data_IF_758951985245
#
_entry.id   IF_758951985245
#
_cell.length_a   1.000
_cell.length_b   1.000
_cell.length_c   1.000
_cell.angle_alpha   90.00
_cell.angle_beta   90.00
_cell.angle_gamma   90.00
#
_symmetry.space_group_name_H-M   'P 1'
#
loop_
_entity.id
_entity.type
_entity.pdbx_description
1 polymer ?
#
# COMPACT_ATOMS: atom_id res chain seq x y z
N UNK A 1 23.27 7.12 9.53
CA UNK A 1 21.73 6.76 10.31
C UNK A 1 20.86 7.48 10.02
N UNK A 2 20.47 7.82 8.50
CA UNK A 2 19.65 8.93 8.71
C UNK A 2 18.22 8.61 9.08
N UNK A 3 17.66 9.38 9.75
CA UNK A 3 16.41 9.02 10.54
C UNK A 3 15.64 9.95 9.68
N UNK A 4 15.37 9.30 8.09
CA UNK A 4 14.01 9.91 7.23
C UNK A 4 12.48 10.24 8.11
N UNK A 5 12.29 11.95 8.58
CA UNK A 5 11.41 12.13 9.39
C UNK A 5 10.15 11.76 9.21
N UNK A 6 9.50 11.01 9.70
CA UNK A 6 8.29 10.31 9.21
C UNK A 6 6.75 11.21 8.29
N UNK A 7 7.03 12.29 9.00
CA UNK A 7 6.19 13.69 8.16
C UNK A 7 6.46 14.16 6.75
N UNK A 8 7.43 14.04 6.61
CA UNK A 8 8.28 14.42 5.08
C UNK A 8 7.70 13.62 4.17
N UNK A 9 7.50 12.47 4.48
CA UNK A 9 6.96 10.99 3.22
C UNK A 9 5.58 11.55 3.02
N UNK A 10 4.78 11.66 3.36
CA UNK A 10 3.46 11.95 3.56
C UNK A 10 3.40 13.37 2.29
N UNK A 11 4.13 14.61 2.74
CA UNK A 11 4.40 15.27 2.04
C UNK A 11 4.71 15.52 0.23
N UNK A 12 5.84 14.40 0.40
CA UNK A 12 6.62 14.03 -1.01
C UNK A 12 5.40 13.25 -1.69
N UNK A 13 4.41 12.28 -0.84
CA UNK A 13 3.34 11.67 -1.77
C UNK A 13 2.07 12.81 -2.33
N UNK A 14 2.27 13.66 -1.55
CA UNK A 14 1.19 14.70 -1.96
C UNK A 14 1.75 15.78 -3.06
N UNK A 15 3.12 16.04 -2.76
CA UNK A 15 4.03 16.81 -3.84
C UNK A 15 4.29 16.32 -5.16
N UNK A 16 3.91 15.04 -5.35
CA UNK A 16 4.46 14.37 -6.98
C UNK A 16 3.56 14.85 -8.37
N UNK A 17 3.75 16.47 -8.38
CA UNK A 17 3.46 16.58 -9.51
C UNK A 17 4.60 17.51 -10.36
N UNK A 18 6.13 17.72 -9.86
CA UNK A 18 7.45 17.05 -10.55
C UNK A 18 8.02 17.72 -9.60
N UNK A 19 9.65 16.87 -9.91
CA UNK A 19 10.73 16.77 -9.69
C UNK A 19 10.79 16.44 -8.24
N UNK A 20 12.03 15.22 -8.37
CA UNK A 20 13.48 15.03 -7.67
C UNK A 20 13.65 13.20 -7.76
N UNK A 21 14.22 12.50 -8.12
CA UNK A 21 13.75 11.35 -8.59
C UNK A 21 14.82 10.07 -8.41
N UNK A 22 15.91 10.72 -7.31
CA UNK A 22 16.82 9.58 -7.20
C UNK A 22 17.09 9.41 -5.33
N UNK A 23 16.73 10.38 -4.61
CA UNK A 23 16.43 9.76 -3.16
C UNK A 23 14.71 9.20 -2.88
N UNK A 24 13.71 9.44 -4.03
CA UNK A 24 12.27 9.19 -3.25
C UNK A 24 12.18 7.62 -3.91
N UNK A 25 13.05 7.24 -5.08
CA UNK A 25 13.17 5.64 -5.77
C UNK A 25 13.49 4.53 -4.70
N UNK A 26 14.30 4.54 -3.36
CA UNK A 26 14.59 4.06 -2.52
C UNK A 26 13.29 4.04 -1.55
N UNK A 27 12.87 4.77 -1.34
CA UNK A 27 11.56 5.11 0.03
C UNK A 27 10.56 4.44 -0.40
N UNK A 28 10.36 4.44 -1.66
CA UNK A 28 9.35 3.91 -2.56
C UNK A 28 9.53 2.45 -2.49
N UNK A 29 10.03 2.13 -2.80
CA UNK A 29 10.74 0.55 -2.71
C UNK A 29 10.71 -0.17 -1.39
N UNK A 30 11.06 0.90 -0.62
CA UNK A 30 10.94 0.08 0.64
C UNK A 30 9.66 -0.09 1.20
N UNK A 31 8.79 1.22 0.88
CA UNK A 31 7.25 1.14 0.78
C UNK A 31 6.50 -0.12 0.55
N UNK A 32 6.85 0.01 -0.96
CA UNK A 32 6.28 -1.15 -1.40
C UNK A 32 6.74 -2.87 -1.22
N UNK A 33 8.04 -3.01 -0.71
CA UNK A 33 8.59 -3.96 0.05
C UNK A 33 7.52 -4.24 1.37
N UNK A 34 7.22 -3.20 2.01
CA UNK A 34 6.34 -3.46 3.18
C UNK A 34 5.01 -3.90 3.49
N UNK A 35 4.60 -3.24 1.82
CA UNK A 35 3.31 -3.66 2.08
C UNK A 35 3.29 -5.09 1.10
N UNK A 36 3.80 -5.14 0.07
CA UNK A 36 4.19 -6.66 -0.35
C UNK A 36 4.08 -7.97 0.68
N UNK A 37 4.85 -7.69 2.15
CA UNK A 37 4.98 -8.41 3.75
C UNK A 37 3.73 -8.36 4.01
N UNK A 38 2.98 -7.49 4.10
CA UNK A 38 1.66 -7.62 4.45
C UNK A 38 0.49 -8.38 3.36
N UNK A 39 0.71 -8.15 2.59
CA UNK A 39 -0.28 -8.82 1.21
C UNK A 39 0.30 -10.24 1.22
N UNK A 40 1.33 -10.47 1.25
CA UNK A 40 1.55 -12.32 1.48
C UNK A 40 1.38 -12.64 3.04
N UNK A 41 1.66 -11.85 3.74
CA UNK A 41 0.55 -12.46 5.08
C UNK A 41 -0.61 -12.97 5.10
N UNK A 42 -0.98 -11.92 4.79
CA UNK A 42 -3.00 -12.00 4.34
C UNK A 42 -3.35 -13.39 3.60
N UNK A 43 -3.18 -13.47 2.62
CA UNK A 43 -2.89 -14.27 1.13
C UNK A 43 -2.58 -16.00 1.69
N UNK A 44 -2.00 -15.99 2.71
CA UNK A 44 -1.42 -17.40 3.46
C UNK A 44 -2.74 -17.41 4.11
N UNK A 45 -3.27 -16.90 5.04
CA UNK A 45 -4.65 -17.21 5.54
C UNK A 45 -6.28 -17.21 4.29
N UNK A 46 -5.80 -16.72 3.31
CA UNK A 46 -6.96 -17.27 2.16
C UNK A 46 -6.67 -19.12 1.49
N UNK A 47 -7.96 -19.44 1.09
CA UNK A 47 -8.08 -20.41 0.64
C UNK A 47 -6.68 -20.81 -0.51
N UNK A 48 -6.16 -21.44 -0.66
CA UNK A 48 -5.19 -22.03 -1.70
C UNK A 48 -5.10 -22.07 -3.02
N UNK A 49 -6.61 -21.89 -3.33
CA UNK A 49 -6.91 -21.87 -4.90
C UNK A 49 -7.50 -20.77 -5.44
N UNK A 50 -6.06 -19.20 -5.02
CA UNK A 50 -6.33 -17.87 -5.37
C UNK A 50 -5.59 -17.91 -6.36
N UNK A 51 -5.32 -17.26 -7.30
CA UNK A 51 -5.03 -16.70 -8.47
C UNK A 51 -4.62 -15.35 -8.70
N UNK A 52 -5.04 -14.93 -7.49
CA UNK A 52 -4.91 -13.65 -7.07
C UNK A 52 -3.68 -13.22 -6.66
N UNK A 53 -2.46 -12.28 -6.98
CA UNK A 53 -1.08 -12.28 -6.45
C UNK A 53 -0.58 -10.96 -6.15
N UNK A 54 0.01 -11.60 -4.95
CA UNK A 54 0.49 -10.24 -3.73
C UNK A 54 0.75 -8.97 -4.49
N UNK A 55 1.34 -8.67 -5.53
CA UNK A 55 1.35 -7.68 -6.24
C UNK A 55 0.44 -7.16 -6.69
N UNK A 56 -0.75 -7.76 -7.19
CA UNK A 56 -2.31 -7.08 -7.56
C UNK A 56 -2.60 -6.21 -6.62
N UNK A 57 -2.89 -7.79 -5.22
CA UNK A 57 -3.26 -7.00 -3.83
C UNK A 57 -2.90 -5.70 -3.49
N UNK A 58 -1.47 -5.28 -3.72
CA UNK A 58 -0.93 -4.19 -2.98
C UNK A 58 -1.22 -2.90 -4.06
N UNK A 59 -1.51 -3.07 -5.71
CA UNK A 59 -1.65 -2.18 -6.82
C UNK A 59 -2.84 -1.66 -6.47
N UNK A 60 -4.27 -2.61 -6.09
CA UNK A 60 -5.70 -2.46 -6.14
C UNK A 60 -5.68 -1.48 -4.57
N UNK A 61 -5.26 -2.51 -3.30
CA UNK A 61 -5.35 -1.08 -2.50
C UNK A 61 -4.54 -0.19 -2.38
N UNK A 62 -3.60 0.57 -3.28
CA UNK A 62 -3.39 1.68 -3.53
C UNK A 62 -4.22 2.10 -3.85
N UNK A 63 -4.94 1.83 -5.36
CA UNK A 63 -5.95 2.65 -5.82
C UNK A 63 -7.14 3.09 -5.38
N UNK A 64 -7.55 1.70 -4.32
CA UNK A 64 -8.71 2.19 -3.39
C UNK A 64 -8.16 3.33 -2.37
N UNK A 65 -7.34 3.44 -1.97
CA UNK A 65 -6.76 4.29 -0.86
C UNK A 65 -6.40 5.64 -1.58
N UNK A 66 -5.84 6.21 -2.90
CA UNK A 66 -5.62 6.96 -3.74
C UNK A 66 -6.72 7.78 -4.77
N UNK A 67 -7.85 6.73 -4.55
CA UNK A 67 -9.08 7.15 -5.65
C UNK A 67 -9.92 7.84 -3.84
N UNK A 68 -9.60 7.43 -2.41
CA UNK A 68 -10.36 8.50 -2.05
C UNK A 68 -10.07 9.68 -1.30
N UNK A 69 -10.94 10.78 -1.63
CA UNK A 69 -10.41 12.02 -1.94
C UNK A 69 -9.65 12.96 -1.02
N UNK A 70 -10.00 12.21 0.10
CA UNK A 70 -9.71 12.59 1.92
C UNK A 70 -8.59 11.85 2.42
N UNK A 71 -7.21 11.75 1.57
CA UNK A 71 -6.23 11.40 2.11
C UNK A 71 -5.49 11.83 2.82
N UNK A 72 -5.37 12.69 4.09
CA UNK A 72 -4.98 13.22 4.94
C UNK A 72 -4.10 11.94 5.47
N UNK A 73 -3.25 11.61 5.51
CA UNK A 73 -2.49 10.69 5.75
C UNK A 73 -1.60 11.04 6.81
N UNK A 74 -1.79 10.94 8.63
CA UNK A 74 -0.97 11.45 9.19
C UNK A 74 0.13 11.29 9.18
N UNK A 75 0.97 9.55 9.31
CA UNK A 75 1.79 9.50 9.64
C UNK A 75 2.06 7.74 8.90
N UNK A 76 3.12 7.02 8.29
CA UNK A 76 3.37 5.95 8.02
C UNK A 76 2.72 4.87 8.52
N UNK A 77 2.34 5.17 10.08
CA UNK A 77 1.54 4.16 10.85
C UNK A 77 -0.10 3.67 10.61
N UNK A 78 -0.29 4.96 10.14
CA UNK A 78 -1.64 5.39 9.47
C UNK A 78 -1.83 4.89 7.72
N UNK A 79 -1.13 5.08 7.37
CA UNK A 79 -0.56 4.37 5.79
C UNK A 79 -0.61 2.82 5.72
N UNK A 80 0.30 2.35 7.21
CA UNK A 80 0.24 1.04 6.87
C UNK A 80 -1.27 0.29 7.37
N UNK A 81 -1.57 0.86 8.27
CA UNK A 81 -3.13 0.64 8.86
C UNK A 81 -4.00 0.29 8.19
N UNK A 82 -4.08 2.08 6.91
CA UNK A 82 -5.06 1.73 5.95
C UNK A 82 -4.87 0.86 4.93
N UNK A 83 -3.45 0.80 4.51
CA UNK A 83 -3.30 -0.07 3.27
C UNK A 83 -3.43 -1.56 3.88
N UNK A 84 -3.58 -2.09 5.11
CA UNK A 84 -3.75 -3.53 5.37
C UNK A 84 -5.37 -3.45 5.40
N UNK A 85 -6.42 -2.61 5.99
CA UNK A 85 -7.65 -2.70 6.16
C UNK A 85 -7.93 -2.32 4.37
N UNK A 86 -7.83 -2.00 3.08
CA UNK A 86 -7.86 -1.88 1.93
C UNK A 86 -7.26 -2.88 1.01
N UNK A 87 -6.44 -4.05 1.95
CA UNK A 87 -5.98 -5.13 1.24
C UNK A 87 -7.14 -6.21 1.61
N UNK A 88 -7.47 -6.39 2.92
CA UNK A 88 -8.70 -7.11 3.20
C UNK A 88 -9.63 -7.03 2.81
N UNK A 89 -10.30 -5.79 2.39
CA UNK A 89 -11.37 -5.61 1.62
C UNK A 89 -11.69 -6.06 -0.13
N UNK A 90 -9.97 -6.07 -0.72
CA UNK A 90 -10.05 -6.19 -1.83
C UNK A 90 -10.01 -8.30 -1.53
N UNK A 91 -9.51 -8.49 -0.74
CA UNK A 91 -9.35 -10.09 -0.64
C UNK A 91 -10.65 -10.74 -0.74
N UNK A 92 -11.34 -10.28 0.14
CA UNK A 92 -13.18 -10.38 0.14
C UNK A 92 -13.59 -10.37 -0.91
N UNK A 93 -13.88 -8.93 -1.53
CA UNK A 93 -14.11 -8.71 -2.89
C UNK A 93 -14.29 -9.41 -4.16
N UNK A 94 -13.10 -10.15 -3.53
CA UNK A 94 -12.28 -11.32 -4.65
C UNK A 94 -12.81 -12.58 -4.67
N UNK A 95 -12.98 -13.40 -3.51
CA UNK A 95 -13.64 -14.24 -2.83
C UNK A 95 -14.99 -13.93 -3.10
N UNK A 96 -15.94 -13.22 -2.96
CA UNK A 96 -16.93 -12.48 -3.08
C UNK A 96 -17.31 -12.92 -4.94
N UNK A 97 -16.18 -12.31 -5.62
CA UNK A 97 -17.13 -12.97 -7.41
C UNK A 97 -17.26 -14.09 -7.48
N UNK A 98 -16.12 -15.34 -7.22
CA UNK A 98 -15.37 -16.37 -7.16
C UNK A 98 -16.89 -17.23 -6.53
N UNK A 99 -17.85 -17.00 -5.44
CA UNK A 99 -18.63 -17.79 -5.21
C UNK A 99 -20.07 -17.32 -6.10
#
# INVERSE_FOLDING_TARGET
>A
MNNINDNNFIELLKTQSNTSQEDDSQLIAAFYKEMRRFANHLMKSENQNHTFQATELVNEAYLKMAGSHNLDWQDKKHFFSAAVVAMRRVLVDYARKKS
#
